data_IF_178698619416
#
_entry.id   IF_178698619416
#
_cell.length_a   1.000
_cell.length_b   1.000
_cell.length_c   1.000
_cell.angle_alpha   90.00
_cell.angle_beta   90.00
_cell.angle_gamma   90.00
#
_symmetry.space_group_name_H-M   'P 1'
#
loop_
_entity.id
_entity.type
_entity.pdbx_description
1 polymer ?
#
# COMPACT_ATOMS: atom_id res chain seq x y z
N UNK A 1 10.33 10.99 44.50
CA UNK A 1 10.27 10.72 43.10
C UNK A 1 8.58 10.72 43.02
N UNK A 2 8.29 11.92 42.43
CA UNK A 2 7.31 12.27 42.05
C UNK A 2 6.90 11.58 40.47
N UNK A 3 5.78 10.64 40.79
CA UNK A 3 5.27 9.58 39.39
C UNK A 3 4.35 10.64 38.45
N UNK A 4 4.99 11.04 37.71
CA UNK A 4 4.49 11.91 36.24
C UNK A 4 2.98 10.29 35.74
N UNK A 5 2.09 10.38 36.12
CA UNK A 5 0.98 9.92 35.20
C UNK A 5 1.20 10.66 34.15
N UNK A 6 2.21 10.64 32.75
CA UNK A 6 1.59 10.85 31.72
C UNK A 6 0.39 9.92 31.06
N UNK A 7 -0.78 10.65 31.22
CA UNK A 7 -1.91 10.19 30.52
C UNK A 7 -1.45 10.25 28.74
N UNK A 8 -1.31 9.31 28.34
CA UNK A 8 -0.97 8.88 26.96
C UNK A 8 -2.56 9.31 26.53
N UNK A 9 -2.87 10.15 26.30
CA UNK A 9 -4.16 10.31 25.39
C UNK A 9 -3.88 9.71 24.27
N UNK A 10 -4.70 8.80 24.35
CA UNK A 10 -5.04 7.44 23.01
C UNK A 10 -5.39 7.73 21.94
N UNK A 11 -4.42 8.90 21.01
CA UNK A 11 -4.46 9.28 19.42
C UNK A 11 -4.81 7.92 18.60
N UNK A 12 -5.77 7.89 17.97
CA UNK A 12 -6.14 6.45 16.86
C UNK A 12 -5.03 6.48 15.98
N UNK A 13 -4.51 5.79 15.58
CA UNK A 13 -3.16 5.27 14.08
C UNK A 13 -3.64 5.65 13.14
N UNK A 14 -2.81 6.86 12.19
CA UNK A 14 -3.01 7.44 10.94
C UNK A 14 -3.76 5.65 10.24
N UNK A 15 -4.90 6.10 9.60
CA UNK A 15 -6.03 5.42 8.68
C UNK A 15 -6.48 3.95 9.68
N UNK A 16 -6.60 4.15 11.05
CA UNK A 16 -7.15 3.51 11.83
C UNK A 16 -8.93 3.61 11.61
N UNK A 17 -9.44 2.83 11.37
CA UNK A 17 -11.39 3.32 11.04
C UNK A 17 -11.81 3.38 12.43
N UNK A 18 -12.97 4.55 12.76
CA UNK A 18 -13.52 4.46 13.53
C UNK A 18 -14.50 3.45 14.14
N UNK A 19 -14.33 3.49 15.84
CA UNK A 19 -14.37 2.64 16.21
C UNK A 19 -16.38 2.31 15.77
N UNK A 20 -16.68 1.27 15.50
CA UNK A 20 -18.01 0.69 15.24
C UNK A 20 -18.01 -0.65 14.42
N UNK A 21 -19.37 -0.72 13.93
CA UNK A 21 -19.57 -1.82 13.00
C UNK A 21 -19.01 -1.20 11.93
N UNK A 22 -18.22 -2.24 10.86
CA UNK A 22 -17.96 -1.82 9.99
C UNK A 22 -19.10 -2.27 8.80
N UNK A 23 -19.50 -0.95 8.37
CA UNK A 23 -20.86 -0.75 7.75
C UNK A 23 -20.15 -0.89 5.58
N UNK A 24 -19.11 -1.06 5.38
CA UNK A 24 -18.37 -1.28 4.02
C UNK A 24 -19.02 -2.18 3.74
N UNK A 25 -19.73 -2.97 2.56
CA UNK A 25 -19.91 -3.67 1.76
C UNK A 25 -18.04 -4.49 2.01
N UNK A 26 -18.24 -5.78 2.45
CA UNK A 26 -17.58 -7.21 1.81
C UNK A 26 -16.35 -6.96 1.30
N UNK A 27 -15.10 -6.41 0.53
CA UNK A 27 -14.45 -6.19 -0.54
C UNK A 27 -14.21 -7.48 -1.41
N UNK A 28 -14.51 -7.56 -2.80
CA UNK A 28 -14.29 -8.62 -3.46
C UNK A 28 -13.00 -8.97 -3.82
N UNK A 29 -11.70 -8.87 -3.01
CA UNK A 29 -10.60 -8.95 -3.27
C UNK A 29 -10.02 -9.91 -4.33
N UNK A 30 -11.06 -10.74 -4.42
CA UNK A 30 -10.42 -12.20 -5.94
C UNK A 30 -10.69 -11.17 -7.30
N UNK A 31 -11.51 -11.28 -7.16
CA UNK A 31 -12.42 -10.13 -8.45
C UNK A 31 -11.36 -8.73 -8.65
N UNK A 32 -11.24 -8.14 -7.57
CA UNK A 32 -10.53 -7.15 -7.63
C UNK A 32 -8.96 -7.02 -7.92
N UNK A 33 -8.10 -8.52 -7.57
CA UNK A 33 -7.03 -8.70 -7.64
C UNK A 33 -6.66 -9.29 -9.01
N UNK A 34 -7.94 -9.77 -9.63
CA UNK A 34 -7.51 -10.51 -11.08
C UNK A 34 -7.89 -8.97 -12.16
N UNK A 35 -8.46 -8.22 -11.49
CA UNK A 35 -8.90 -6.84 -12.32
C UNK A 35 -7.42 -6.01 -11.90
N UNK A 36 -6.59 -5.95 -11.53
CA UNK A 36 -5.38 -5.05 -10.76
C UNK A 36 -3.62 -5.91 -10.24
N UNK A 37 -3.94 -7.32 -11.15
CA UNK A 37 -3.08 -8.04 -10.95
C UNK A 37 -1.79 -7.38 -12.15
N UNK A 38 -0.65 -7.20 -12.37
CA UNK A 38 0.72 -6.72 -12.93
C UNK A 38 0.47 -7.98 -14.08
N UNK A 39 0.59 -7.40 -15.56
CA UNK A 39 0.68 -8.45 -16.27
C UNK A 39 1.81 -9.55 -16.21
N UNK A 40 1.16 -10.97 -16.55
CA UNK A 40 2.40 -12.02 -16.41
C UNK A 40 3.92 -11.64 -16.98
N UNK A 41 3.80 -10.93 -17.86
CA UNK A 41 4.76 -11.40 -19.08
C UNK A 41 5.54 -10.03 -17.94
N UNK A 42 5.29 -9.64 -17.57
CA UNK A 42 5.96 -7.96 -16.56
C UNK A 42 6.46 -9.03 -15.57
N UNK A 43 5.87 -9.75 -15.04
CA UNK A 43 6.37 -10.36 -13.36
C UNK A 43 7.47 -11.95 -13.79
N UNK A 44 7.29 -12.58 -14.76
CA UNK A 44 8.07 -13.48 -15.57
C UNK A 44 9.26 -12.84 -16.12
N UNK A 45 9.51 -11.48 -16.63
CA UNK A 45 10.48 -10.47 -17.08
C UNK A 45 10.52 -11.09 -18.46
N UNK A 46 9.15 -12.06 -19.20
CA UNK A 46 9.47 -12.43 -20.86
C UNK A 46 8.97 -10.61 -21.24
N UNK A 47 8.66 -9.25 -20.55
CA UNK A 47 8.48 -8.43 -21.36
C UNK A 47 10.11 -7.66 -21.60
N UNK A 48 11.36 -8.14 -20.60
CA UNK A 48 12.45 -7.55 -20.96
C UNK A 48 13.09 -6.89 -22.23
N UNK A 49 12.85 -7.51 -23.19
CA UNK A 49 13.18 -6.39 -24.90
C UNK A 49 12.20 -5.80 -25.05
N UNK A 50 11.16 -5.76 -24.67
CA UNK A 50 10.12 -4.45 -25.03
C UNK A 50 9.99 -3.56 -23.86
N UNK A 51 10.76 -3.76 -22.77
CA UNK A 51 10.51 -2.67 -22.00
C UNK A 51 11.31 -1.79 -21.76
N UNK A 52 11.23 -0.20 -21.10
CA UNK A 52 11.79 0.53 -20.43
C UNK A 52 13.59 -0.02 -20.02
N UNK A 53 14.59 0.00 -19.43
CA UNK A 53 15.36 0.40 -18.82
C UNK A 53 15.24 0.60 -17.43
N UNK A 54 15.29 -0.28 -16.39
CA UNK A 54 14.60 0.61 -15.14
C UNK A 54 16.26 1.59 -14.57
N UNK A 55 15.45 2.48 -13.63
CA UNK A 55 16.41 3.16 -13.38
C UNK A 55 17.21 2.76 -12.48
N UNK A 56 18.69 2.71 -11.64
CA UNK A 56 19.31 2.54 -10.68
C UNK A 56 19.34 3.02 -9.45
N UNK A 57 17.95 4.39 -9.52
CA UNK A 57 17.99 5.68 -8.21
C UNK A 57 16.52 4.97 -7.54
N UNK A 58 15.62 4.28 -8.85
CA UNK A 58 14.50 4.17 -8.69
C UNK A 58 13.49 4.58 -9.90
N UNK A 59 12.13 5.21 -9.49
CA UNK A 59 11.19 5.88 -10.33
C UNK A 59 12.07 7.03 -10.83
N UNK A 60 12.43 6.92 -12.35
CA UNK A 60 13.07 8.00 -13.20
C UNK A 60 12.18 9.27 -13.77
N UNK A 61 10.89 9.18 -13.46
CA UNK A 61 10.34 10.06 -13.12
C UNK A 61 10.23 11.37 -12.03
N UNK A 62 10.79 11.29 -11.13
CA UNK A 62 11.08 12.59 -10.05
C UNK A 62 12.33 12.93 -10.23
N UNK A 63 13.44 13.10 -11.16
CA UNK A 63 14.85 13.30 -11.33
C UNK A 63 14.08 15.07 -12.35
N UNK A 64 13.71 16.12 -11.69
CA UNK A 64 13.88 17.51 -12.06
C UNK A 64 14.61 18.12 -11.58
#
# INVERSE_FOLDING_TARGET
MTHHEDHDEKVPALGQPPKGRDTTPEPDFANEHDRTAVDRDIITGEDEDEREPESPHGWSGMQR
#
